data_IF_471755835730
#
_entry.id   IF_471755835730
#
_cell.length_a   1.000
_cell.length_b   1.000
_cell.length_c   1.000
_cell.angle_alpha   90.00
_cell.angle_beta   90.00
_cell.angle_gamma   90.00
#
_symmetry.space_group_name_H-M   'P 1'
#
loop_
_entity.id
_entity.type
_entity.pdbx_description
1 polymer ?
#
# COMPACT_ATOMS: atom_id res chain seq x y z
N UNK A 1 -3.45 9.59 -14.47
CA UNK A 1 -4.70 9.50 -15.40
C UNK A 1 -5.31 8.98 -13.87
N UNK A 2 -6.61 8.89 -14.28
CA UNK A 2 -8.16 8.60 -13.05
C UNK A 2 -7.07 6.94 -12.99
N UNK A 3 -6.95 6.00 -14.30
CA UNK A 3 -7.04 4.57 -14.33
C UNK A 3 -6.00 4.30 -13.49
N UNK A 4 -4.77 4.72 -13.58
CA UNK A 4 -3.60 4.53 -12.49
C UNK A 4 -3.86 4.51 -11.36
N UNK A 5 -4.41 6.22 -10.69
CA UNK A 5 -4.80 6.16 -9.59
C UNK A 5 -5.69 4.84 -9.21
N UNK A 6 -6.62 4.55 -9.71
CA UNK A 6 -7.50 3.78 -9.22
C UNK A 6 -6.80 2.46 -9.06
N UNK A 7 -6.23 2.29 -10.16
CA UNK A 7 -4.95 0.76 -10.19
C UNK A 7 -4.37 0.65 -8.56
N UNK A 8 -3.86 1.59 -8.69
CA UNK A 8 -2.97 2.27 -7.51
C UNK A 8 -3.79 1.98 -6.07
N UNK A 9 -4.67 2.95 -5.91
CA UNK A 9 -5.47 2.71 -4.94
C UNK A 9 -5.99 1.55 -4.31
N UNK A 10 -6.04 0.27 -5.74
CA UNK A 10 -6.71 -0.79 -5.67
C UNK A 10 -5.29 -1.73 -4.87
N UNK A 11 -4.43 -1.45 -5.41
CA UNK A 11 -3.44 -2.71 -4.74
C UNK A 11 -2.87 -1.86 -3.42
N UNK A 12 -3.42 -0.95 -2.86
CA UNK A 12 -3.48 -0.26 -1.17
C UNK A 12 -4.43 -1.36 -0.59
N UNK A 13 -5.71 -1.32 -1.46
CA UNK A 13 -6.38 -2.19 -0.45
C UNK A 13 -6.33 -3.69 -0.74
N UNK A 14 -5.25 -4.13 -1.63
CA UNK A 14 -5.48 -5.51 -1.48
C UNK A 14 -4.11 -5.63 -0.48
N UNK A 15 -3.44 -4.75 -0.33
CA UNK A 15 -2.34 -4.93 0.93
C UNK A 15 -3.23 -4.98 2.68
N UNK A 16 -4.44 -4.15 1.98
CA UNK A 16 -5.05 -4.14 3.47
C UNK A 16 -5.59 -5.73 3.80
N UNK A 17 -6.44 -6.56 3.01
CA UNK A 17 -6.85 -8.10 2.45
C UNK A 17 -5.37 -8.71 3.60
N UNK A 18 -3.69 -8.59 2.61
CA UNK A 18 -2.91 -9.15 3.46
C UNK A 18 -3.02 -9.24 4.78
N UNK A 19 -3.18 -8.07 5.00
CA UNK A 19 -2.70 -7.60 6.69
C UNK A 19 -3.92 -8.33 7.77
N UNK A 20 -5.06 -8.48 6.98
CA UNK A 20 -6.13 -8.59 8.00
C UNK A 20 -5.98 -10.54 7.91
N UNK A 21 -5.52 -10.82 7.18
CA UNK A 21 -5.38 -12.13 7.03
C UNK A 21 -3.95 -12.70 8.03
N UNK A 22 -3.42 -11.94 8.29
CA UNK A 22 -2.12 -12.25 8.70
C UNK A 22 -1.03 -12.14 8.32
N UNK A 23 -0.82 -11.86 6.56
CA UNK A 23 0.33 -11.75 5.63
C UNK A 23 0.62 -10.80 5.66
N UNK A 24 1.41 -10.44 6.45
CA UNK A 24 2.23 -8.93 6.86
C UNK A 24 3.38 -8.30 5.79
N UNK A 25 3.76 -10.20 5.41
CA UNK A 25 5.49 -9.30 4.77
C UNK A 25 4.96 -9.47 3.56
N UNK A 26 3.56 -9.56 3.34
CA UNK A 26 2.97 -10.01 1.62
C UNK A 26 2.80 -8.61 1.03
N UNK A 27 1.87 -7.68 2.36
CA UNK A 27 1.18 -6.37 2.53
C UNK A 27 2.73 -5.95 2.41
N UNK A 28 3.84 -5.62 2.77
CA UNK A 28 4.72 -4.90 3.16
C UNK A 28 4.99 -4.97 1.56
N UNK A 29 5.26 -5.79 0.96
CA UNK A 29 5.83 -5.84 -0.50
C UNK A 29 5.08 -5.40 -1.47
N UNK A 30 3.89 -5.22 -1.17
CA UNK A 30 3.16 -4.67 -1.72
C UNK A 30 2.99 -3.34 -2.01
N UNK A 31 3.17 -3.02 -0.73
CA UNK A 31 3.46 -1.53 -0.50
C UNK A 31 4.80 -1.37 -0.89
N UNK A 32 5.60 -1.43 -0.69
CA UNK A 32 6.45 -0.90 -1.32
C UNK A 32 7.16 -0.79 -2.58
N UNK A 33 6.43 -2.49 -3.26
CA UNK A 33 6.63 -2.22 -4.85
C UNK A 33 5.77 -0.89 -5.66
N UNK A 34 4.50 -1.00 -4.81
CA UNK A 34 3.48 0.33 -5.15
C UNK A 34 4.01 1.65 -5.03
N UNK A 35 4.97 2.05 -3.92
CA UNK A 35 5.82 3.22 -3.40
C UNK A 35 6.97 3.69 -5.00
N UNK A 36 7.50 2.38 -5.28
CA UNK A 36 8.67 2.82 -6.16
C UNK A 36 7.68 2.98 -7.61
N UNK A 37 6.92 2.01 -7.46
CA UNK A 37 6.27 2.37 -9.20
C UNK A 37 5.46 3.66 -9.50
N UNK A 38 4.68 3.84 -8.20
CA UNK A 38 3.41 4.89 -8.62
C UNK A 38 3.98 6.31 -7.95
N UNK A 39 4.00 7.48 -8.41
CA UNK A 39 5.26 8.28 -7.75
C UNK A 39 4.17 9.22 -8.23
N UNK A 40 2.98 10.03 -7.84
CA UNK A 40 2.25 10.94 -8.16
C UNK A 40 1.82 11.81 -7.01
N UNK A 41 1.45 13.38 -7.13
CA UNK A 41 0.98 13.92 -5.86
C UNK A 41 -0.01 13.98 -5.58
N UNK A 42 -0.44 12.76 -4.81
CA UNK A 42 -1.83 12.28 -4.21
C UNK A 42 -1.88 12.13 -3.11
N UNK A 43 -2.79 10.96 -2.47
CA UNK A 43 -3.35 10.76 -1.50
C UNK A 43 -2.89 9.06 -1.39
N UNK A 44 -2.20 8.83 -2.41
CA UNK A 44 -2.25 7.15 -2.27
C UNK A 44 -0.58 7.44 -1.67
N UNK A 45 0.31 7.76 -1.73
CA UNK A 45 1.90 8.05 -0.70
C UNK A 45 1.46 8.15 0.25
N UNK A 46 0.44 8.79 1.04
CA UNK A 46 -0.19 9.09 2.59
C UNK A 46 -0.81 7.62 2.99
N UNK A 47 -1.30 7.24 2.24
CA UNK A 47 -2.52 5.67 2.07
C UNK A 47 -0.87 5.02 2.38
N UNK A 48 0.16 4.44 1.73
CA UNK A 48 1.05 3.97 1.66
C UNK A 48 1.86 3.73 2.55
N UNK A 49 2.28 5.24 3.12
CA UNK A 49 3.13 5.78 4.54
C UNK A 49 2.26 4.94 5.48
N UNK A 50 1.46 5.17 5.81
CA UNK A 50 -0.05 4.83 6.85
C UNK A 50 0.12 3.33 7.35
N UNK A 51 0.04 2.88 6.25
CA UNK A 51 0.02 1.21 6.39
C UNK A 51 1.52 0.74 6.04
N UNK A 52 2.81 1.15 6.08
CA UNK A 52 4.00 0.44 6.05
C UNK A 52 4.33 0.96 8.09
N UNK A 53 3.55 2.21 8.06
CA UNK A 53 4.01 2.34 10.02
C UNK A 53 3.46 1.09 10.52
N UNK A 54 2.18 0.95 10.36
CA UNK A 54 1.73 0.20 10.88
C UNK A 54 2.15 -0.84 10.98
N UNK A 55 2.61 -1.55 10.11
CA UNK A 55 3.09 -2.50 9.92
C UNK A 55 4.17 -2.68 10.58
N UNK A 56 5.49 -2.04 10.68
CA UNK A 56 6.52 -1.16 11.27
C UNK A 56 6.28 -1.63 13.10
N UNK A 57 4.80 -1.10 13.41
CA UNK A 57 4.99 -1.36 14.72
C UNK A 57 3.83 -2.47 15.09
N UNK A 58 3.65 -3.28 14.22
CA UNK A 58 3.24 -4.66 14.60
C UNK A 58 3.87 -6.08 14.39
N UNK A 59 5.55 -5.49 14.47
CA UNK A 59 6.31 -5.96 14.60
C UNK A 59 7.29 -6.10 16.22
#
# INVERSE_FOLDING_TARGET
TPHTYWLARSFVLLADVYMKSGRNLDAKQYLLSLKQNYQADDDIAGMIESRLEKLKTEN
#
